data_IF_306070360927
#
_entry.id   IF_306070360927
#
_cell.length_a   1.000
_cell.length_b   1.000
_cell.length_c   1.000
_cell.angle_alpha   90.00
_cell.angle_beta   90.00
_cell.angle_gamma   90.00
#
_symmetry.space_group_name_H-M   'P 1'
#
loop_
_entity.id
_entity.type
_entity.pdbx_description
1 polymer ?
#
# COMPACT_ATOMS: atom_id res chain seq x y z
N UNK A 1 -15.92 0.97 14.70
CA UNK A 1 -15.29 -0.30 14.11
C UNK A 1 -16.22 -1.30 14.27
N UNK A 2 -17.01 -1.67 15.04
CA UNK A 2 -17.96 -2.93 16.02
C UNK A 2 -19.28 -2.73 14.85
N UNK A 3 -19.75 -1.47 14.14
CA UNK A 3 -20.65 -2.09 13.36
C UNK A 3 -20.25 -2.62 11.76
N UNK A 4 -19.19 -2.22 11.73
CA UNK A 4 -19.13 -2.51 10.20
C UNK A 4 -17.81 -3.47 9.68
N UNK A 5 -17.95 -4.35 11.40
CA UNK A 5 -17.06 -5.76 11.25
C UNK A 5 -17.86 -6.95 12.00
N UNK A 6 -19.28 -6.66 12.00
CA UNK A 6 -20.38 -7.33 12.71
C UNK A 6 -20.56 -8.49 11.67
N UNK A 7 -21.27 -9.89 12.46
CA UNK A 7 -21.96 -10.65 11.48
C UNK A 7 -23.18 -10.46 10.70
N UNK A 8 -23.66 -9.53 11.49
CA UNK A 8 -25.38 -8.73 10.83
C UNK A 8 -24.74 -7.79 9.62
N UNK A 9 -23.49 -7.02 9.87
CA UNK A 9 -22.77 -6.37 8.53
C UNK A 9 -22.81 -7.25 7.70
N UNK A 10 -21.68 -8.03 7.78
CA UNK A 10 -21.71 -8.94 6.25
C UNK A 10 -22.81 -9.72 6.03
N UNK A 11 -24.14 -10.09 6.54
CA UNK A 11 -25.09 -10.73 6.31
C UNK A 11 -25.85 -9.78 5.98
N UNK A 12 -25.77 -8.30 5.59
CA UNK A 12 -26.72 -7.34 4.99
C UNK A 12 -26.09 -7.25 3.99
N UNK A 13 -24.85 -7.65 3.91
CA UNK A 13 -24.35 -7.76 2.72
C UNK A 13 -24.54 -8.13 1.39
N UNK A 14 -24.81 -9.45 2.16
CA UNK A 14 -24.62 -11.13 1.09
C UNK A 14 -25.92 -10.48 0.95
N UNK A 15 -27.02 -10.42 2.07
CA UNK A 15 -28.24 -10.15 1.62
C UNK A 15 -28.48 -9.20 0.36
N UNK A 16 -27.94 -7.84 0.05
CA UNK A 16 -28.19 -7.28 -0.90
C UNK A 16 -27.22 -7.76 -2.29
N UNK A 17 -26.72 -8.90 -2.33
CA UNK A 17 -25.81 -9.44 -3.04
C UNK A 17 -24.58 -9.27 -3.54
N UNK A 18 -23.74 -8.42 -2.57
CA UNK A 18 -22.38 -8.15 -2.76
C UNK A 18 -21.48 -9.70 -2.12
N UNK A 19 -20.92 -9.73 -3.39
CA UNK A 19 -19.71 -10.46 -2.91
C UNK A 19 -18.37 -10.08 -2.62
N UNK A 20 -18.19 -8.89 -2.74
CA UNK A 20 -17.26 -8.06 -2.43
C UNK A 20 -17.06 -7.17 -1.40
N UNK A 21 -16.55 -6.95 -0.77
CA UNK A 21 -15.82 -5.74 -0.07
C UNK A 21 -14.58 -5.49 0.29
N UNK A 22 -14.36 -4.00 0.63
CA UNK A 22 -12.92 -3.90 0.36
C UNK A 22 -12.64 -2.45 1.19
N UNK A 23 -11.77 -3.24 2.59
CA UNK A 23 -11.43 -2.47 4.10
C UNK A 23 -10.58 -1.66 3.70
N UNK A 24 -10.25 -0.09 3.60
CA UNK A 24 -9.47 0.66 3.64
C UNK A 24 -9.26 1.28 5.42
N UNK A 25 -8.29 1.40 5.97
CA UNK A 25 -8.27 2.24 6.86
C UNK A 25 -7.82 3.53 6.57
N UNK A 26 -8.35 4.28 7.36
CA UNK A 26 -7.95 6.10 7.38
C UNK A 26 -6.58 6.28 7.45
N UNK A 27 -6.23 7.16 6.15
CA UNK A 27 -5.28 7.58 5.80
C UNK A 27 -4.77 9.06 5.70
N UNK A 28 -4.16 9.78 6.80
CA UNK A 28 -4.06 10.92 7.30
C UNK A 28 -3.54 11.98 6.60
N UNK A 29 -4.22 11.71 5.06
CA UNK A 29 -4.03 12.68 3.56
C UNK A 29 -4.37 13.97 3.88
N UNK A 30 -3.64 15.03 3.39
CA UNK A 30 -3.98 16.40 3.54
C UNK A 30 -3.94 17.44 4.71
N UNK A 31 -3.63 18.57 4.31
CA UNK A 31 -3.08 19.50 5.52
C UNK A 31 -4.31 19.48 6.78
N UNK A 32 -5.11 19.26 6.43
CA UNK A 32 -6.75 18.92 7.73
C UNK A 32 -7.23 17.52 8.03
N UNK A 33 -6.34 16.79 7.67
CA UNK A 33 -6.70 15.46 7.78
C UNK A 33 -6.61 15.26 9.45
N UNK A 34 -7.35 14.24 10.17
CA UNK A 34 -7.76 13.75 11.33
C UNK A 34 -7.24 12.96 11.56
N UNK A 35 -5.74 12.40 12.20
CA UNK A 35 -4.86 11.66 12.37
C UNK A 35 -5.54 10.26 13.57
N UNK A 36 -6.17 11.47 14.89
CA UNK A 36 -7.20 10.51 15.91
C UNK A 36 -8.17 9.78 15.12
N UNK A 37 -8.68 10.15 13.41
CA UNK A 37 -9.08 9.21 13.37
C UNK A 37 -8.64 7.52 12.73
N UNK A 38 -7.44 7.55 12.65
CA UNK A 38 -6.78 6.58 12.17
C UNK A 38 -6.95 5.60 13.40
N UNK A 39 -7.46 4.09 13.16
CA UNK A 39 -7.39 2.92 13.76
C UNK A 39 -6.01 2.67 14.74
N UNK A 40 -6.25 2.17 16.15
CA UNK A 40 -5.44 2.21 17.16
C UNK A 40 -5.00 0.57 16.53
N UNK A 41 -3.17 0.46 17.34
CA UNK A 41 -3.27 -0.98 16.78
C UNK A 41 -3.95 -2.40 16.77
N UNK A 42 -4.11 -1.94 18.37
CA UNK A 42 -5.83 -2.83 18.57
C UNK A 42 -6.62 -3.15 17.78
N UNK A 43 -7.18 -1.84 17.18
CA UNK A 43 -8.04 -1.83 16.23
C UNK A 43 -7.51 -2.92 14.85
N UNK A 44 -6.49 -2.41 14.42
CA UNK A 44 -5.74 -2.83 13.25
C UNK A 44 -5.70 -4.27 13.50
N UNK A 45 -5.42 -4.78 14.46
CA UNK A 45 -5.07 -6.52 14.79
C UNK A 45 -6.07 -6.96 14.88
N UNK A 46 -7.56 -6.47 15.22
CA UNK A 46 -8.81 -6.88 15.67
C UNK A 46 -9.17 -7.39 13.65
N UNK A 47 -9.18 -5.87 13.02
CA UNK A 47 -9.41 -6.28 11.83
C UNK A 47 -8.54 -7.25 10.99
N UNK A 48 -7.39 -7.36 11.28
CA UNK A 48 -6.42 -7.96 10.56
C UNK A 48 -6.95 -9.86 10.72
N UNK A 49 -7.40 -10.14 12.16
CA UNK A 49 -8.18 -11.21 12.30
C UNK A 49 -9.53 -11.64 12.06
N UNK A 50 -10.02 -10.76 12.42
CA UNK A 50 -11.25 -10.17 11.77
C UNK A 50 -11.69 -10.92 10.27
N UNK A 51 -11.40 -9.83 9.10
CA UNK A 51 -11.25 -10.26 7.68
C UNK A 51 -10.51 -11.86 7.28
N UNK A 52 -9.32 -12.10 8.17
CA UNK A 52 -9.39 -13.78 7.86
C UNK A 52 -10.56 -14.77 8.36
N UNK A 53 -10.99 -14.51 9.09
CA UNK A 53 -12.37 -15.33 9.67
C UNK A 53 -13.37 -15.46 8.85
N UNK A 54 -13.56 -13.67 8.55
CA UNK A 54 -14.77 -14.10 7.85
C UNK A 54 -14.55 -14.15 6.14
N UNK A 55 -13.75 -14.67 5.27
CA UNK A 55 -13.15 -15.01 4.33
C UNK A 55 -12.49 -16.43 4.69
N UNK A 56 -12.19 -17.13 5.70
CA UNK A 56 -12.12 -18.28 5.55
C UNK A 56 -13.14 -19.57 5.08
N UNK A 57 -11.81 -20.62 4.29
CA UNK A 57 -13.29 -21.45 3.38
C UNK A 57 -13.78 -22.68 4.89
N UNK A 58 -13.46 -22.76 5.59
CA UNK A 58 -14.73 -23.37 6.97
C UNK A 58 -14.89 -22.20 7.57
N UNK A 59 -16.52 -21.95 7.94
CA UNK A 59 -17.26 -21.61 9.22
C UNK A 59 -17.34 -19.90 8.42
N UNK A 60 -16.37 -19.37 7.29
CA UNK A 60 -16.46 -18.17 6.70
C UNK A 60 -18.02 -17.60 6.15
N UNK A 61 -18.33 -16.31 5.62
CA UNK A 61 -19.35 -15.83 5.33
C UNK A 61 -19.03 -16.35 3.55
N UNK A 62 -19.96 -15.98 2.76
CA UNK A 62 -20.39 -15.91 1.21
C UNK A 62 -20.12 -14.80 0.88
N UNK A 63 -18.88 -14.12 1.04
CA UNK A 63 -18.43 -12.53 0.65
C UNK A 63 -16.89 -12.57 0.84
N UNK A 64 -16.26 -12.27 -0.38
CA UNK A 64 -14.77 -12.16 0.07
C UNK A 64 -14.38 -10.98 0.21
N UNK A 65 -13.52 -10.62 1.43
CA UNK A 65 -13.50 -9.03 2.22
C UNK A 65 -11.86 -9.20 2.07
N UNK A 66 -11.38 -7.98 1.40
CA UNK A 66 -10.15 -7.41 1.34
C UNK A 66 -9.88 -6.58 2.45
N UNK A 67 -8.59 -6.47 3.09
CA UNK A 67 -7.95 -5.56 3.92
C UNK A 67 -7.23 -4.97 3.22
N UNK A 68 -7.00 -3.73 2.70
CA UNK A 68 -6.05 -3.09 2.20
C UNK A 68 -4.57 -3.38 2.73
N UNK A 69 -4.26 -2.88 4.09
CA UNK A 69 -3.47 -2.48 4.51
C UNK A 69 -2.78 -3.76 5.45
N UNK A 70 -3.56 -4.73 5.45
CA UNK A 70 -2.68 -5.76 6.10
C UNK A 70 -2.89 -7.06 5.34
N UNK A 71 -3.34 -6.87 3.94
CA UNK A 71 -3.26 -8.09 2.80
C UNK A 71 -1.75 -8.01 1.85
N UNK A 72 -0.52 -7.10 2.14
CA UNK A 72 0.61 -6.79 1.57
C UNK A 72 0.87 -8.16 1.61
N UNK A 73 1.59 -9.09 2.39
CA UNK A 73 1.72 -10.50 2.07
C UNK A 73 1.00 -11.33 1.01
N UNK A 74 0.11 -10.91 0.45
CA UNK A 74 -0.77 -11.77 -0.58
C UNK A 74 0.05 -11.36 -1.97
N UNK A 75 0.56 -9.83 -1.93
CA UNK A 75 0.67 -9.22 -3.01
C UNK A 75 2.02 -8.74 -3.12
N UNK A 76 3.42 -9.61 -2.10
CA UNK A 76 4.48 -8.90 -2.04
C UNK A 76 4.80 -7.45 -1.25
N UNK A 77 3.64 -6.67 -0.82
CA UNK A 77 4.02 -5.70 0.11
C UNK A 77 3.15 -4.59 -0.92
N UNK A 78 4.11 -3.03 -1.07
CA UNK A 78 3.29 -1.97 -1.21
C UNK A 78 3.04 -2.61 -3.56
N UNK A 79 1.92 -2.12 -3.72
CA UNK A 79 1.53 -2.42 -5.09
C UNK A 79 2.00 -1.12 -5.92
N UNK A 80 1.92 0.31 -4.95
CA UNK A 80 2.31 1.31 -5.60
C UNK A 80 3.93 1.69 -6.44
N UNK A 81 3.82 2.69 -7.14
CA UNK A 81 4.85 3.25 -7.27
C UNK A 81 5.08 3.13 -8.77
N UNK A 82 3.92 2.56 -9.48
CA UNK A 82 4.04 1.70 -11.06
C UNK A 82 4.53 0.40 -11.02
N UNK A 83 4.80 -0.34 -9.69
CA UNK A 83 4.85 -1.95 -9.60
C UNK A 83 3.47 -2.82 -10.44
N UNK A 84 2.44 -2.36 -9.76
CA UNK A 84 1.01 -2.82 -10.03
C UNK A 84 0.32 -2.01 -10.48
N UNK A 85 0.52 -0.75 -9.35
CA UNK A 85 -0.60 0.45 -9.49
C UNK A 85 0.09 1.70 -9.45
N UNK A 86 -0.25 2.77 -10.00
CA UNK A 86 -0.05 4.13 -9.82
C UNK A 86 -1.97 5.17 -10.03
N UNK A 87 -1.51 5.91 -9.28
CA UNK A 87 -2.68 6.97 -9.93
C UNK A 87 -2.61 8.34 -10.81
N UNK A 88 -3.87 8.53 -11.41
CA UNK A 88 -3.71 9.93 -12.20
C UNK A 88 -4.57 10.54 -11.94
N UNK A 89 -4.09 11.83 -11.00
CA UNK A 89 -5.02 12.51 -10.72
C UNK A 89 -5.97 13.76 -11.85
N UNK A 90 -6.70 14.55 -10.70
CA UNK A 90 -7.65 15.02 -12.14
C UNK A 90 -6.78 16.65 -13.07
N UNK A 91 -5.73 16.50 -12.64
CA UNK A 91 -4.98 17.73 -13.29
C UNK A 91 -3.46 16.70 -14.22
N UNK A 92 -3.92 15.28 -13.91
CA UNK A 92 -2.58 14.52 -14.71
C UNK A 92 -1.37 14.69 -14.19
N UNK A 93 -1.78 15.01 -12.91
CA UNK A 93 -0.42 14.26 -12.45
C UNK A 93 -0.71 12.95 -12.14
N UNK A 94 1.17 12.25 -12.48
CA UNK A 94 0.92 10.58 -11.97
C UNK A 94 1.98 10.23 -10.96
N UNK A 95 0.86 10.05 -10.00
CA UNK A 95 1.00 9.66 -8.35
C UNK A 95 1.54 7.97 -7.99
N UNK A 96 2.34 7.93 -6.98
CA UNK A 96 2.57 6.90 -6.78
C UNK A 96 1.17 6.03 -5.74
N UNK A 97 0.35 6.36 -5.48
CA UNK A 97 -0.78 6.11 -5.23
C UNK A 97 -1.84 7.30 -5.04
N UNK A 98 -3.21 7.02 -4.73
CA UNK A 98 -4.32 7.93 -4.50
C UNK A 98 -4.27 8.39 -3.25
N UNK A 99 -3.26 8.00 -2.31
CA UNK A 99 -2.79 8.75 -1.19
C UNK A 99 -1.24 9.24 -0.69
N UNK A 100 -0.81 9.20 -2.14
CA UNK A 100 0.70 9.51 -1.95
C UNK A 100 0.61 10.69 -3.03
N UNK A 101 0.02 12.40 -2.99
CA UNK A 101 0.39 13.31 -3.66
C UNK A 101 1.28 14.03 -3.95
N UNK A 102 2.55 13.02 -4.69
CA UNK A 102 3.43 13.85 -5.17
C UNK A 102 4.11 13.12 -6.12
N UNK A 103 4.04 14.14 -7.17
CA UNK A 103 4.88 13.70 -8.95
C UNK A 103 5.77 14.20 -9.11
N UNK A 104 6.90 14.11 -10.10
CA UNK A 104 7.52 15.04 -10.64
C UNK A 104 6.89 14.69 -12.53
N UNK A 105 5.58 14.18 -12.82
CA UNK A 105 5.47 13.94 -14.35
C UNK A 105 4.14 14.03 -14.44
N UNK A 106 3.31 14.62 -15.71
CA UNK A 106 2.47 15.16 -15.90
C UNK A 106 2.15 14.44 -17.23
N UNK A 107 0.90 13.58 -17.54
CA UNK A 107 0.64 12.90 -18.36
C UNK A 107 0.15 13.92 -20.05
N UNK A 108 -0.20 15.32 -19.46
CA UNK A 108 -0.15 16.71 -20.18
C UNK A 108 0.98 17.00 -20.95
N UNK A 109 1.78 16.15 -20.54
CA UNK A 109 3.70 17.01 -20.77
C UNK A 109 4.39 15.87 -21.18
N UNK A 110 4.03 14.29 -20.81
CA UNK A 110 5.18 13.61 -21.68
C UNK A 110 4.08 11.94 -21.29
N UNK A 111 4.24 10.88 -22.32
CA UNK A 111 3.80 9.82 -22.44
C UNK A 111 3.72 9.29 -20.84
N UNK A 112 2.61 8.28 -20.56
CA UNK A 112 2.95 7.43 -19.98
C UNK A 112 3.64 6.78 -19.41
N UNK A 113 4.37 6.19 -20.31
CA UNK A 113 5.98 5.31 -20.11
C UNK A 113 6.82 6.04 -19.51
N UNK A 114 7.04 7.31 -20.06
CA UNK A 114 8.02 8.32 -19.33
C UNK A 114 7.43 8.49 -17.89
N UNK A 115 6.03 9.01 -17.79
CA UNK A 115 5.57 9.37 -16.63
C UNK A 115 6.16 7.88 -15.83
N UNK A 116 5.87 6.94 -16.17
CA UNK A 116 6.51 5.64 -15.09
C UNK A 116 7.83 5.62 -14.81
N UNK A 117 8.51 6.23 -15.42
CA UNK A 117 10.55 6.28 -15.37
C UNK A 117 10.48 7.60 -14.83
N UNK A 118 9.63 8.56 -14.30
CA UNK A 118 9.78 9.37 -13.07
C UNK A 118 11.10 9.23 -12.16
N UNK A 119 12.05 9.77 -11.81
CA UNK A 119 12.56 9.68 -10.17
C UNK A 119 11.77 9.00 -9.03
N UNK A 120 11.02 9.40 -8.48
CA UNK A 120 10.41 9.24 -7.80
C UNK A 120 9.53 7.57 -7.60
N UNK A 121 9.08 6.70 -9.17
CA UNK A 121 8.49 5.65 -9.12
C UNK A 121 10.15 5.15 -9.73
N UNK A 122 10.51 5.47 -9.54
CA UNK A 122 12.22 4.94 -9.78
C UNK A 122 12.72 4.55 -8.29
N UNK A 123 12.98 5.14 -7.14
CA UNK A 123 12.61 5.36 -5.95
C UNK A 123 12.16 4.55 -5.08
N UNK A 124 10.39 4.26 -6.18
CA UNK A 124 9.67 3.00 -5.07
C UNK A 124 10.07 1.49 -5.96
N UNK A 125 10.64 1.56 -7.03
CA UNK A 125 10.93 -0.04 -7.64
C UNK A 125 12.08 0.02 -6.47
N UNK A 126 13.60 0.50 -6.32
CA UNK A 126 14.63 0.51 -6.10
C UNK A 126 14.53 0.18 -4.47
N UNK A 127 13.08 1.00 -3.62
CA UNK A 127 13.26 0.72 -2.63
C UNK A 127 12.42 -0.46 -1.71
N UNK A 128 11.67 -1.11 -2.70
CA UNK A 128 10.34 -2.23 -2.35
C UNK A 128 11.42 -4.15 -2.43
N UNK A 129 11.26 -4.61 -1.45
CA UNK A 129 10.18 -4.04 -0.66
C UNK A 129 10.49 -3.62 0.66
N UNK A 130 9.90 -2.08 1.17
CA UNK A 130 9.90 -0.95 2.08
C UNK A 130 10.31 -2.18 3.41
N UNK A 131 9.73 -2.70 3.57
CA UNK A 131 9.72 -3.94 4.62
C UNK A 131 9.53 -5.49 4.38
N UNK A 132 10.28 -6.09 5.09
CA UNK A 132 10.29 -7.28 4.95
C UNK A 132 9.21 -8.24 5.34
N UNK A 133 8.75 -7.23 6.54
CA UNK A 133 7.04 -7.78 7.13
C UNK A 133 6.34 -7.27 6.42
N UNK A 134 5.85 -8.23 5.71
CA UNK A 134 4.49 -7.48 4.37
C UNK A 134 2.85 -6.89 5.43
N UNK A 135 2.97 -6.89 6.32
CA UNK A 135 1.90 -6.32 7.05
C UNK A 135 2.24 -4.89 7.97
N UNK A 136 3.86 -4.47 7.21
CA UNK A 136 3.88 -2.92 6.94
C UNK A 136 4.93 -2.43 5.85
N UNK A 137 3.92 -2.59 4.85
CA UNK A 137 3.75 -2.57 2.98
C UNK A 137 4.15 -0.89 2.89
N UNK A 138 3.46 -0.25 3.32
CA UNK A 138 3.50 1.38 3.00
C UNK A 138 4.66 2.16 3.29
N UNK A 139 5.11 2.92 2.21
CA UNK A 139 6.69 3.73 3.00
C UNK A 139 6.10 5.04 3.84
N UNK A 140 4.77 5.55 3.63
CA UNK A 140 4.15 6.56 3.97
C UNK A 140 3.62 5.92 5.79
N UNK A 141 2.69 5.20 5.57
CA UNK A 141 1.82 4.86 6.89
C UNK A 141 2.85 3.81 7.77
N UNK A 142 3.57 2.93 7.35
CA UNK A 142 4.55 1.87 8.10
C UNK A 142 6.27 2.27 8.61
N UNK A 143 6.35 2.89 7.28
CA UNK A 143 7.74 3.06 7.06
C UNK A 143 7.80 4.93 6.83
N UNK A 144 7.04 5.78 7.52
CA UNK A 144 7.13 7.07 7.23
C UNK A 144 8.78 7.63 6.30
N UNK A 145 9.79 7.40 7.44
CA UNK A 145 11.08 7.68 6.78
C UNK A 145 11.45 7.36 5.28
N UNK A 146 10.89 6.24 4.57
CA UNK A 146 11.44 5.62 3.47
C UNK A 146 10.68 6.99 2.47
N UNK A 147 9.39 7.41 3.07
CA UNK A 147 8.50 8.57 2.30
C UNK A 147 9.48 9.68 2.19
N UNK A 148 9.75 10.22 3.21
CA UNK A 148 10.36 11.79 3.21
C UNK A 148 11.56 11.58 2.20
N UNK A 149 12.39 10.18 2.65
CA UNK A 149 13.89 10.35 2.23
C UNK A 149 13.81 10.64 0.09
N UNK A 150 12.76 9.80 0.20
CA UNK A 150 12.03 9.10 -1.49
C UNK A 150 11.86 10.53 -2.01
N UNK A 151 10.90 11.57 -1.91
CA UNK A 151 10.74 12.84 -2.33
C UNK A 151 11.69 13.75 -1.72
N UNK A 152 12.48 13.93 -0.91
CA UNK A 152 13.66 14.83 -0.72
C UNK A 152 14.79 14.76 -1.72
N UNK A 153 15.15 13.07 -2.13
CA UNK A 153 16.23 13.05 -2.64
C UNK A 153 15.73 12.61 -4.48
N UNK A 154 14.28 12.80 -4.64
CA UNK A 154 13.69 12.81 -6.34
C UNK A 154 13.34 14.20 -6.51
N UNK A 155 12.90 14.98 -5.81
CA UNK A 155 12.72 16.54 -6.03
C UNK A 155 11.01 16.37 -6.14
N UNK A 156 10.33 15.33 -6.34
CA UNK A 156 9.02 15.33 -6.43
C UNK A 156 8.33 16.30 -5.84
N UNK A 157 7.29 16.88 -5.79
CA UNK A 157 6.25 18.25 -5.82
C UNK A 157 4.93 17.78 -5.22
N UNK A 158 4.30 18.20 -4.16
CA UNK A 158 2.70 18.12 -3.97
C UNK A 158 2.36 17.86 -5.12
N UNK A 159 1.45 17.21 -5.07
CA UNK A 159 0.22 17.63 -6.50
C UNK A 159 -0.58 17.96 -5.62
N UNK A 160 -0.97 18.50 -4.51
CA UNK A 160 -2.17 19.31 -4.62
C UNK A 160 -2.46 20.47 -4.51
N UNK A 161 -2.58 21.47 -5.45
CA UNK A 161 -2.75 22.91 -5.57
C UNK A 161 -3.01 23.67 -4.71
N UNK A 162 -4.61 23.27 -3.78
CA UNK A 162 -4.88 24.76 -3.11
C UNK A 162 -3.96 24.53 -1.37
N UNK A 163 -3.83 23.08 -1.25
CA UNK A 163 -2.92 23.22 0.03
C UNK A 163 -2.33 22.50 0.16
N UNK A 164 -0.57 22.65 -0.50
CA UNK A 164 0.67 22.07 -0.62
C UNK A 164 0.99 21.31 0.63
N UNK A 165 1.16 19.65 0.92
CA UNK A 165 1.48 19.62 1.90
C UNK A 165 3.10 19.17 1.93
N UNK A 166 3.75 18.99 2.75
CA UNK A 166 5.05 18.42 2.52
C UNK A 166 5.07 17.11 2.98
N UNK A 167 6.24 16.16 2.38
CA UNK A 167 6.64 15.12 2.71
C UNK A 167 6.39 14.63 4.59
N UNK A 168 7.50 16.11 5.07
CA UNK A 168 7.82 15.87 6.53
C UNK A 168 6.12 16.04 7.19
N UNK A 169 5.51 17.10 6.83
CA UNK A 169 4.28 17.05 7.83
C UNK A 169 3.76 15.71 7.41
N UNK A 170 3.39 14.91 6.06
CA UNK A 170 2.72 14.09 6.00
C UNK A 170 2.88 13.09 7.29
N UNK A 171 4.07 12.65 6.82
CA UNK A 171 4.87 11.37 7.55
C UNK A 171 4.99 12.01 9.15
N UNK A 172 5.18 12.96 9.67
CA UNK A 172 4.78 13.32 10.81
C UNK A 172 3.79 12.75 11.38
N UNK A 173 2.18 13.03 10.94
CA UNK A 173 1.37 12.25 11.08
C UNK A 173 1.33 10.65 11.29
N UNK A 174 2.02 9.93 10.95
CA UNK A 174 2.46 8.54 10.80
C UNK A 174 3.46 7.85 11.54
N UNK A 175 3.77 8.85 12.51
CA UNK A 175 5.29 8.54 12.79
C UNK A 175 5.13 7.46 13.89
N UNK A 176 4.06 7.88 15.28
CA UNK A 176 3.25 7.56 16.31
C UNK A 176 2.80 6.27 15.87
N UNK A 177 2.05 6.12 14.53
CA UNK A 177 1.22 4.92 14.19
C UNK A 177 2.09 3.86 13.65
N UNK A 178 3.03 4.40 13.00
CA UNK A 178 4.31 3.05 12.45
C UNK A 178 5.05 2.84 13.88
N UNK A 179 5.27 3.37 14.40
CA UNK A 179 5.90 3.38 15.94
C UNK A 179 4.98 1.72 16.49
N UNK A 180 3.67 2.20 16.97
CA UNK A 180 2.68 1.85 17.48
C UNK A 180 2.41 -0.01 17.02
N UNK A 181 1.98 0.18 15.52
CA UNK A 181 1.60 -1.35 14.95
C UNK A 181 2.98 -1.73 14.75
N UNK A 182 4.30 -1.08 14.96
CA UNK A 182 5.27 -2.14 14.44
C UNK A 182 5.18 -3.82 14.99
N UNK A 183 5.24 -3.08 16.57
CA UNK A 183 5.43 -4.19 17.45
C UNK A 183 4.38 -5.82 17.18
N UNK A 184 2.96 -5.44 17.06
CA UNK A 184 2.39 -6.06 16.34
C UNK A 184 1.84 -6.69 14.98
N UNK A 185 2.50 -5.72 14.54
CA UNK A 185 2.98 -6.43 12.76
C UNK A 185 3.83 -7.64 13.02
N UNK A 186 5.36 -7.21 14.12
CA UNK A 186 6.09 -8.19 14.20
C UNK A 186 5.71 -9.04 14.97
N UNK A 187 4.77 -9.40 15.94
CA UNK A 187 4.35 -10.54 16.42
C UNK A 187 3.75 -11.62 15.75
N UNK A 188 2.72 -10.54 15.13
CA UNK A 188 1.86 -11.23 13.96
C UNK A 188 3.00 -11.79 12.54
N UNK A 189 3.07 -11.32 11.90
CA UNK A 189 4.40 -11.89 11.51
C UNK A 189 4.85 -12.59 11.80
N UNK A 190 5.48 -13.09 12.93
CA UNK A 190 6.14 -14.04 13.17
C UNK A 190 5.66 -15.94 13.66
N UNK A 191 4.11 -15.18 13.90
CA UNK A 191 3.34 -16.35 14.51
C UNK A 191 2.76 -17.15 13.47
N UNK A 192 3.08 -16.36 11.97
CA UNK A 192 2.15 -16.96 10.79
C UNK A 192 3.52 -17.93 9.90
N UNK A 193 3.22 -19.12 9.98
CA UNK A 193 4.57 -20.15 9.55
C UNK A 193 4.56 -19.50 8.01
N UNK A 194 3.57 -19.31 7.68
CA UNK A 194 3.73 -18.81 5.97
C UNK A 194 4.27 -17.59 5.01
N UNK A 195 4.39 -16.81 6.16
CA UNK A 195 4.85 -15.35 6.26
C UNK A 195 6.21 -15.56 5.92
N UNK A 196 7.21 -16.30 6.31
CA UNK A 196 8.67 -16.54 6.11
C UNK A 196 8.59 -17.36 4.95
N UNK A 197 7.61 -18.04 4.44
CA UNK A 197 7.40 -18.84 2.25
C UNK A 197 7.38 -18.11 1.72
N UNK A 198 6.16 -16.87 1.95
CA UNK A 198 5.89 -15.86 0.86
C UNK A 198 6.70 -15.17 0.83
N UNK A 199 7.97 -14.72 2.08
CA UNK A 199 8.70 -13.42 1.43
C UNK A 199 10.03 -13.82 0.84
N UNK A 200 10.06 -15.82 0.80
CA UNK A 200 11.23 -15.95 -0.08
C UNK A 200 10.70 -16.18 -1.32
N UNK A 201 9.68 -16.65 -1.63
CA UNK A 201 8.88 -16.61 -2.72
C UNK A 201 8.67 -15.36 -3.45
N UNK A 202 8.26 -14.01 -2.62
CA UNK A 202 8.67 -12.82 -3.35
C UNK A 202 10.11 -12.38 -3.53
N UNK A 203 11.48 -12.63 -3.04
CA UNK A 203 12.35 -12.73 -3.12
C UNK A 203 12.82 -13.07 -4.40
N UNK A 204 12.87 -14.44 -4.96
CA UNK A 204 12.97 -15.42 -5.91
C UNK A 204 12.03 -14.34 -7.23
N UNK A 205 10.99 -14.17 -7.32
CA UNK A 205 10.11 -13.78 -8.36
C UNK A 205 10.46 -12.37 -8.48
N UNK A 206 11.06 -11.21 -7.39
CA UNK A 206 11.06 -9.68 -7.53
C UNK A 206 12.63 -9.20 -7.83
N UNK A 207 13.73 -10.25 -6.61
CA UNK A 207 14.58 -9.69 -6.40
C UNK A 207 15.57 -10.22 -6.61
N UNK A 208 15.28 -11.91 -7.76
CA UNK A 208 16.79 -12.35 -7.91
C UNK A 208 17.38 -12.06 -9.58
N UNK A 209 18.46 -12.04 -9.70
CA UNK A 209 18.88 -10.84 -10.46
C UNK A 209 18.69 -12.04 -12.09
N UNK A 210 18.59 -13.51 -11.80
CA UNK A 210 17.97 -14.22 -13.05
C UNK A 210 16.89 -14.02 -13.61
N UNK A 211 15.45 -13.65 -12.48
CA UNK A 211 14.27 -13.10 -13.35
C UNK A 211 14.82 -11.68 -13.34
N UNK A 212 15.34 -10.55 -13.17
CA UNK A 212 15.60 -9.51 -13.94
C UNK A 212 15.60 -9.53 -14.94
N UNK A 213 16.91 -10.17 -15.28
CA UNK A 213 17.56 -10.64 -16.77
C UNK A 213 16.45 -10.87 -17.83
N UNK A 214 15.73 -11.72 -17.62
CA UNK A 214 14.35 -12.56 -18.27
C UNK A 214 14.03 -11.74 -18.53
N UNK A 215 12.76 -10.37 -17.08
CA UNK A 215 12.46 -9.82 -17.53
C UNK A 215 12.63 -8.58 -18.58
N UNK A 216 13.85 -8.22 -18.32
CA UNK A 216 14.41 -7.40 -19.52
C UNK A 216 14.77 -8.06 -20.91
N UNK A 217 15.03 -9.10 -21.17
CA UNK A 217 15.23 -9.53 -22.32
C UNK A 217 13.61 -9.31 -23.08
N UNK A 218 12.79 -10.16 -22.23
CA UNK A 218 10.81 -10.19 -22.80
C UNK A 218 11.05 -8.41 -23.14
N UNK A 219 10.92 -7.83 -22.38
CA UNK A 219 10.48 -6.12 -22.66
C UNK A 219 11.63 -5.37 -23.36
N UNK A 220 12.89 -6.17 -24.02
CA UNK A 220 13.70 -5.71 -25.05
C UNK A 220 13.08 -6.75 -26.48
N UNK A 221 12.39 -7.96 -26.40
CA UNK A 221 11.99 -8.30 -27.53
C UNK A 221 10.52 -7.90 -27.81
N UNK A 222 9.91 -6.91 -27.40
CA UNK A 222 8.67 -6.16 -27.18
C UNK A 222 8.56 -4.93 -28.07
N UNK A 223 10.11 -4.51 -28.09
CA UNK A 223 10.58 -2.77 -28.71
C UNK A 223 11.45 -3.15 -29.86
N UNK A 224 11.09 -4.23 -30.82
CA UNK A 224 12.03 -4.33 -32.20
C UNK A 224 10.27 -4.81 -32.58
#
# INVERSE_FOLDING_TARGET
MDAVTSDEFFDLLIEHGSRFAWYFHLMPVGMKAAPDLMPTKEQREYIYHRIREVRAMEGGKEIFVMDFQNDGEFVGGCIAGGRNYCHINANGDVEPCVFIHYSGANINEVSLIEALQQPLFQAYRDGQPFNRNHLRPCPMLENPELLREMVEKTGAKSTDLQSPESAEHLCGKCDLYAAEWKKAADELWAENPHHKQRYENYKKENLDEEAKASTEEILSGIRG
#
